data_IF_049017531619
#
_entry.id   IF_049017531619
#
_cell.length_a   1.000
_cell.length_b   1.000
_cell.length_c   1.000
_cell.angle_alpha   90.00
_cell.angle_beta   90.00
_cell.angle_gamma   90.00
#
_symmetry.space_group_name_H-M   'P 1'
#
loop_
_entity.id
_entity.type
_entity.pdbx_description
1 polymer ?
#
# COMPACT_ATOMS: atom_id res chain seq x y z
N UNK A 1 5.37 11.71 -28.87
CA UNK A 1 5.25 10.48 -27.88
C UNK A 1 3.72 11.42 -26.84
N UNK A 2 3.26 12.59 -27.65
CA UNK A 2 2.44 13.00 -26.46
C UNK A 2 1.28 12.85 -26.18
N UNK A 3 0.48 12.34 -27.71
CA UNK A 3 -1.31 12.63 -27.31
C UNK A 3 -1.56 10.96 -26.55
N UNK A 4 -1.23 10.24 -27.23
CA UNK A 4 -1.81 8.80 -26.38
C UNK A 4 -2.10 9.12 -24.30
N UNK A 5 -0.63 9.26 -23.99
CA UNK A 5 -0.12 9.08 -22.74
C UNK A 5 -1.22 10.82 -22.00
N UNK A 6 -1.19 11.47 -22.44
CA UNK A 6 -1.88 12.47 -21.62
C UNK A 6 -3.63 12.19 -21.67
N UNK A 7 -4.09 11.76 -22.85
CA UNK A 7 -5.42 11.00 -23.07
C UNK A 7 -6.28 10.05 -22.40
N UNK A 8 -5.10 8.91 -21.94
CA UNK A 8 -4.91 7.64 -21.11
C UNK A 8 -4.65 7.99 -19.41
N UNK A 9 -3.79 8.77 -19.13
CA UNK A 9 -3.97 9.59 -18.21
C UNK A 9 -5.12 10.18 -17.42
N UNK A 10 -6.19 11.04 -18.22
CA UNK A 10 -7.13 11.61 -18.25
C UNK A 10 -8.53 10.31 -17.96
N UNK A 11 -8.58 9.30 -19.27
CA UNK A 11 -8.95 8.33 -19.26
C UNK A 11 -9.35 7.82 -17.80
N UNK A 12 -7.76 7.66 -17.03
CA UNK A 12 -7.37 6.53 -15.73
C UNK A 12 -7.87 7.81 -14.61
N UNK A 13 -8.17 9.14 -14.30
CA UNK A 13 -8.52 10.19 -13.45
C UNK A 13 -10.13 10.21 -13.55
N UNK A 14 -10.42 10.07 -14.34
CA UNK A 14 -12.04 9.59 -14.18
C UNK A 14 -12.33 8.55 -13.89
N UNK A 15 -11.75 6.72 -14.18
CA UNK A 15 -11.75 6.06 -13.64
C UNK A 15 -11.67 5.92 -12.28
N UNK A 16 -10.53 6.74 -11.83
CA UNK A 16 -10.72 6.89 -10.20
C UNK A 16 -11.74 7.64 -9.38
N UNK A 17 -12.00 8.56 -10.17
CA UNK A 17 -13.69 8.91 -9.37
C UNK A 17 -14.99 7.95 -9.60
N UNK A 18 -14.90 7.02 -10.81
CA UNK A 18 -15.88 5.99 -11.12
C UNK A 18 -15.87 5.07 -9.96
N UNK A 19 -14.08 4.43 -9.22
CA UNK A 19 -14.26 3.83 -8.12
C UNK A 19 -14.61 4.39 -6.89
N UNK A 20 -14.02 5.83 -6.70
CA UNK A 20 -14.42 6.89 -5.36
C UNK A 20 -15.89 6.39 -4.97
N UNK A 21 -16.60 6.61 -6.38
CA UNK A 21 -17.79 6.72 -6.21
C UNK A 21 -18.61 5.22 -5.82
N UNK A 22 -18.20 4.42 -6.73
CA UNK A 22 -18.42 3.00 -6.08
C UNK A 22 -18.42 2.77 -4.70
N UNK A 23 -17.03 3.03 -4.12
CA UNK A 23 -16.90 3.00 -2.51
C UNK A 23 -18.21 3.83 -1.79
N UNK A 24 -18.79 4.71 -2.16
CA UNK A 24 -19.91 5.59 -1.77
C UNK A 24 -21.14 4.35 -1.35
N UNK A 25 -21.32 3.74 -2.58
CA UNK A 25 -22.30 2.82 -2.64
C UNK A 25 -22.31 1.68 -1.91
N UNK A 26 -20.77 0.95 -1.97
CA UNK A 26 -20.53 -0.27 -1.57
C UNK A 26 -20.55 0.03 0.43
N UNK A 27 -19.69 0.87 0.47
CA UNK A 27 -19.33 1.12 1.77
C UNK A 27 -17.73 0.73 2.19
N UNK A 28 -17.09 -0.05 1.36
CA UNK A 28 -16.26 -0.51 1.30
C UNK A 28 -15.07 0.69 0.86
N UNK A 29 -14.34 0.69 1.45
CA UNK A 29 -13.29 1.69 1.63
C UNK A 29 -11.50 0.87 1.28
N UNK A 30 -11.73 1.82 -0.20
CA UNK A 30 -10.38 1.18 -0.55
C UNK A 30 -9.12 2.00 0.06
N UNK A 31 -7.96 1.59 -0.24
CA UNK A 31 -6.69 2.57 0.19
C UNK A 31 -6.53 3.23 -1.49
N UNK A 32 -5.30 4.53 -1.05
CA UNK A 32 -5.54 4.95 -2.28
C UNK A 32 -4.11 4.34 -3.53
N UNK A 33 -3.67 3.29 -3.09
CA UNK A 33 -3.24 1.97 -4.26
C UNK A 33 -4.06 1.54 -4.61
N UNK A 34 -5.23 1.01 -3.94
CA UNK A 34 -6.41 0.39 -4.60
C UNK A 34 -6.99 0.83 -5.52
N UNK A 35 -7.01 1.96 -5.19
CA UNK A 35 -7.87 3.17 -6.38
C UNK A 35 -7.19 3.17 -7.41
N UNK A 36 -5.93 3.64 -7.02
CA UNK A 36 -5.59 3.36 -8.57
C UNK A 36 -5.24 2.08 -9.12
N UNK A 37 -4.90 1.21 -8.53
CA UNK A 37 -4.99 -0.21 -9.11
C UNK A 37 -6.08 -0.67 -9.47
N UNK A 38 -7.41 -0.22 -9.40
CA UNK A 38 -8.32 -0.37 -9.84
C UNK A 38 -8.55 0.59 -11.15
N UNK A 39 -8.08 1.69 -11.10
CA UNK A 39 -8.34 2.76 -12.00
C UNK A 39 -7.47 1.79 -13.58
N UNK A 40 -5.99 1.53 -12.94
CA UNK A 40 -5.37 1.06 -14.14
C UNK A 40 -5.96 -0.16 -14.55
N UNK A 41 -6.60 -0.89 -14.05
CA UNK A 41 -6.95 -2.26 -14.24
C UNK A 41 -8.64 -2.11 -14.76
N UNK A 42 -9.06 -0.98 -15.29
CA UNK A 42 -10.18 -0.44 -16.24
C UNK A 42 -9.48 0.40 -17.54
N UNK A 43 -8.35 0.89 -17.18
CA UNK A 43 -7.48 1.50 -18.32
C UNK A 43 -6.56 1.09 -18.46
N UNK A 44 -5.86 0.20 -18.71
CA UNK A 44 -4.59 -0.40 -18.92
C UNK A 44 -3.49 0.22 -19.63
N UNK A 45 -2.26 0.18 -18.80
CA UNK A 45 -0.67 0.87 -18.71
C UNK A 45 -0.57 0.25 -20.52
N UNK A 46 0.00 1.28 -21.42
CA UNK A 46 1.03 0.94 -22.44
C UNK A 46 2.04 0.54 -22.55
N UNK A 47 2.81 -0.12 -23.28
CA UNK A 47 4.10 -0.62 -23.20
C UNK A 47 5.15 0.57 -22.62
N UNK A 48 5.11 1.82 -23.04
CA UNK A 48 5.95 2.66 -21.90
C UNK A 48 5.62 3.02 -20.83
N UNK A 49 4.11 3.01 -20.49
CA UNK A 49 3.52 3.00 -19.24
C UNK A 49 4.09 1.93 -18.06
N UNK A 50 4.23 0.67 -18.71
CA UNK A 50 4.77 -0.32 -17.97
C UNK A 50 5.94 -0.22 -17.52
N UNK A 51 6.91 0.47 -18.37
CA UNK A 51 8.11 0.91 -17.74
C UNK A 51 8.58 1.06 -16.24
N UNK A 52 9.39 0.08 -15.78
CA UNK A 52 9.33 0.40 -14.13
C UNK A 52 10.51 1.39 -14.15
N UNK A 53 10.46 2.21 -13.14
CA UNK A 53 10.96 3.69 -12.36
C UNK A 53 12.00 2.62 -11.49
N UNK A 54 12.84 3.61 -11.09
CA UNK A 54 14.26 2.61 -9.94
C UNK A 54 13.48 2.49 -8.43
N UNK A 55 12.35 2.71 -8.10
CA UNK A 55 11.65 2.13 -7.35
C UNK A 55 10.25 1.34 -7.63
N UNK A 56 10.42 0.53 -8.26
CA UNK A 56 9.53 -0.68 -9.59
C UNK A 56 8.40 0.04 -9.37
N UNK A 57 7.95 1.05 -8.98
CA UNK A 57 6.46 1.37 -9.62
C UNK A 57 6.52 2.21 -11.27
N UNK A 58 5.88 1.55 -12.24
CA UNK A 58 5.36 2.01 -13.52
C UNK A 58 5.26 2.92 -13.66
N UNK A 59 6.17 4.05 -15.00
CA UNK A 59 5.93 5.52 -15.28
C UNK A 59 4.39 6.07 -15.07
N UNK A 60 3.69 5.23 -16.09
CA UNK A 60 2.45 5.71 -16.03
C UNK A 60 1.70 5.50 -14.49
N UNK A 61 2.24 4.48 -13.43
CA UNK A 61 1.23 4.60 -12.37
C UNK A 61 1.76 5.61 -11.47
N UNK A 62 2.93 6.12 -11.87
CA UNK A 62 3.17 7.36 -10.86
C UNK A 62 2.88 8.68 -11.74
N UNK A 63 3.07 8.67 -12.88
CA UNK A 63 2.17 9.85 -13.88
C UNK A 63 1.18 9.99 -13.29
N UNK A 64 0.06 8.91 -13.20
CA UNK A 64 -1.41 8.99 -12.62
C UNK A 64 -1.68 9.41 -11.12
N UNK A 65 -1.01 9.01 -10.15
CA UNK A 65 -0.36 9.48 -9.06
C UNK A 65 -0.35 11.14 -9.13
N UNK A 66 0.71 11.37 -9.62
CA UNK A 66 0.44 12.98 -9.79
C UNK A 66 -0.33 13.63 -10.72
N UNK A 67 -0.83 13.02 -11.29
CA UNK A 67 -2.16 13.87 -12.14
C UNK A 67 -3.58 13.78 -11.03
N UNK A 68 -3.59 13.43 -10.31
CA UNK A 68 -4.72 12.93 -9.28
C UNK A 68 -4.57 14.12 -8.57
N UNK A 69 -3.74 15.28 -8.19
CA UNK A 69 -3.91 16.59 -7.56
C UNK A 69 -4.42 17.26 -8.58
N UNK A 70 -4.59 17.17 -9.70
CA UNK A 70 -5.86 18.31 -10.48
C UNK A 70 -7.40 17.86 -9.74
N UNK A 71 -7.78 16.51 -9.73
CA UNK A 71 -8.84 16.16 -9.27
C UNK A 71 -9.17 17.21 -7.61
N UNK A 72 -7.90 16.82 -6.72
CA UNK A 72 -8.01 17.82 -5.52
C UNK A 72 -7.81 19.37 -5.87
N UNK A 73 -7.73 19.98 -7.44
CA UNK A 73 -7.33 21.37 -7.13
C UNK A 73 -9.18 21.69 -7.58
N UNK A 74 -9.59 21.03 -8.53
CA UNK A 74 -11.02 20.82 -8.60
C UNK A 74 -12.02 20.87 -7.64
N UNK A 75 -11.34 20.16 -6.82
CA UNK A 75 -12.78 19.88 -5.29
C UNK A 75 -13.35 18.68 -5.79
N UNK A 76 -13.17 17.60 -6.31
CA UNK A 76 -14.02 16.49 -6.67
C UNK A 76 -13.26 15.36 -5.39
N UNK A 77 -12.00 15.47 -5.25
CA UNK A 77 -11.39 14.39 -4.30
C UNK A 77 -10.35 15.18 -3.07
N UNK A 78 -10.37 14.58 -2.14
CA UNK A 78 -9.98 14.55 -0.92
C UNK A 78 -8.66 13.56 -0.73
N UNK A 79 -7.59 14.14 -0.50
CA UNK A 79 -6.64 13.47 -0.28
C UNK A 79 -6.27 13.51 1.33
N UNK A 80 -7.13 12.32 2.00
CA UNK A 80 -7.32 12.69 3.65
C UNK A 80 -6.31 11.88 4.00
N UNK A 81 -5.42 11.90 5.67
CA UNK A 81 -4.40 10.98 6.46
C UNK A 81 -5.42 9.40 6.00
N UNK A 82 -6.68 9.53 6.54
CA UNK A 82 -7.26 8.52 6.38
C UNK A 82 -7.50 7.25 4.96
N UNK A 83 -7.49 8.13 4.45
CA UNK A 83 -7.38 7.54 2.80
C UNK A 83 -8.01 8.69 1.34
N UNK A 84 -8.36 8.29 0.17
CA UNK A 84 -9.09 9.35 -0.15
C UNK A 84 -10.13 9.18 -0.63
N UNK A 85 -11.26 10.13 -0.45
CA UNK A 85 -12.87 10.16 -0.41
C UNK A 85 -13.47 11.46 -1.99
N UNK A 86 -13.85 11.31 -2.29
CA UNK A 86 -15.10 11.71 -3.19
C UNK A 86 -15.89 12.61 -2.43
N UNK A 87 -15.68 13.81 -3.56
CA UNK A 87 -16.78 14.85 -2.44
C UNK A 87 -18.41 14.75 -3.63
N UNK A 88 -18.95 15.37 -2.53
CA UNK A 88 -20.52 15.45 -3.61
C UNK A 88 -19.92 16.23 -5.02
N UNK A 89 -19.54 16.86 -4.77
CA UNK A 89 -19.14 17.96 -6.68
C UNK A 89 -18.45 16.93 -7.18
N UNK A 90 -17.55 16.05 -7.10
CA UNK A 90 -17.12 14.71 -7.52
C UNK A 90 -17.47 14.05 -8.07
N UNK A 91 -18.73 13.39 -7.06
CA UNK A 91 -19.98 13.05 -7.82
C UNK A 91 -20.66 13.36 -8.71
N UNK A 92 -20.91 14.38 -8.69
CA UNK A 92 -21.96 15.30 -9.78
C UNK A 92 -20.83 15.06 -11.00
N UNK A 93 -19.82 15.50 -10.76
CA UNK A 93 -18.56 15.80 -11.93
C UNK A 93 -18.99 14.28 -12.77
N UNK A 94 -18.93 13.60 -12.17
CA UNK A 94 -18.98 11.73 -13.45
C UNK A 94 -20.56 11.97 -13.73
N UNK A 95 -21.80 12.56 -13.54
CA UNK A 95 -22.64 12.67 -14.62
C UNK A 95 -22.65 13.70 -15.18
N UNK A 96 -22.03 14.71 -14.86
CA UNK A 96 -21.77 16.21 -15.49
C UNK A 96 -20.97 15.78 -16.83
N UNK A 97 -19.84 15.41 -16.88
CA UNK A 97 -18.88 15.00 -17.61
C UNK A 97 -18.87 13.85 -17.85
N UNK A 98 -19.88 13.03 -18.11
CA UNK A 98 -19.81 11.67 -19.04
C UNK A 98 -18.93 11.35 -19.37
N UNK A 99 -18.27 11.61 -20.54
CA UNK A 99 -17.74 11.36 -21.94
C UNK A 99 -16.47 11.71 -21.36
N UNK A 100 -15.55 10.68 -21.15
CA UNK A 100 -14.20 11.23 -21.01
C UNK A 100 -13.66 12.58 -21.83
N UNK A 101 -13.96 12.85 -23.40
CA UNK A 101 -12.99 13.74 -23.23
C UNK A 101 -13.62 15.59 -23.03
N UNK A 102 -15.23 15.61 -22.57
CA UNK A 102 -15.87 16.66 -21.72
C UNK A 102 -14.85 17.03 -20.00
N UNK A 103 -14.99 15.64 -19.97
CA UNK A 103 -14.36 15.61 -18.06
C UNK A 103 -12.26 16.24 -18.15
N UNK A 104 -12.10 15.29 -19.39
CA UNK A 104 -10.50 15.91 -19.21
C UNK A 104 -10.34 17.41 -19.58
N UNK A 105 -11.71 18.19 -20.35
CA UNK A 105 -12.00 19.86 -20.80
C UNK A 105 -12.13 20.31 -19.81
N UNK A 106 -12.94 19.74 -18.52
CA UNK A 106 -13.44 20.61 -17.93
C UNK A 106 -12.98 20.69 -16.64
N UNK A 107 -11.37 19.67 -16.31
CA UNK A 107 -10.90 19.42 -15.23
C UNK A 107 -9.54 20.26 -15.96
N UNK A 108 -9.16 20.17 -16.98
CA UNK A 108 -8.34 21.25 -17.27
C UNK A 108 -8.36 23.09 -17.31
N UNK A 109 -9.96 22.95 -17.73
CA UNK A 109 -10.20 24.42 -17.36
C UNK A 109 -10.60 24.87 -16.17
N UNK A 110 -11.04 24.13 -15.04
CA UNK A 110 -11.02 24.30 -13.95
C UNK A 110 -12.62 24.79 -14.02
N UNK A 111 -13.48 23.94 -14.78
CA UNK A 111 -14.88 24.48 -15.04
C UNK A 111 -15.83 23.48 -13.91
N UNK A 112 -16.74 24.65 -12.83
CA UNK A 112 -17.09 24.05 -11.80
C UNK A 112 -18.60 23.30 -12.67
N UNK A 113 -18.37 22.46 -11.49
CA UNK A 113 -19.55 21.57 -11.74
C UNK A 113 -21.27 22.31 -11.95
N UNK A 114 -22.21 22.02 -12.83
CA UNK A 114 -23.44 22.54 -12.39
C UNK A 114 -24.59 22.30 -11.24
N UNK A 115 -24.44 22.90 -10.24
CA UNK A 115 -25.14 23.13 -8.62
C UNK A 115 -26.72 21.98 -9.42
N UNK A 116 -26.83 22.23 -10.32
CA UNK A 116 -28.57 21.57 -10.50
C UNK A 116 -28.14 20.41 -11.04
N UNK A 117 -26.87 19.83 -11.14
CA UNK A 117 -26.04 18.33 -11.46
C UNK A 117 -26.69 17.20 -10.39
N UNK A 118 -27.83 16.25 -10.70
CA UNK A 118 -28.02 15.38 -9.50
C UNK A 118 -26.68 14.83 -9.36
N UNK A 119 -26.87 14.05 -7.73
CA UNK A 119 -26.10 12.61 -7.99
C UNK A 119 -25.89 11.50 -8.91
N UNK A 120 -25.37 10.33 -9.18
CA UNK A 120 -24.93 9.55 -9.76
C UNK A 120 -26.38 8.93 -9.32
N UNK A 121 -27.19 8.36 -9.87
CA UNK A 121 -27.90 7.12 -9.07
C UNK A 121 -27.18 5.76 -8.70
N UNK A 122 -27.59 5.60 -7.68
CA UNK A 122 -27.27 4.06 -7.12
C UNK A 122 -27.06 3.05 -8.37
N UNK A 123 -26.15 2.36 -8.64
CA UNK A 123 -25.80 1.43 -9.50
C UNK A 123 -27.32 0.48 -9.25
N UNK A 124 -27.69 -0.29 -9.94
CA UNK A 124 -28.95 -1.04 -9.84
C UNK A 124 -28.41 -2.42 -8.94
N UNK A 125 -28.80 -2.19 -7.67
CA UNK A 125 -28.26 -3.52 -7.17
C UNK A 125 -28.90 -4.46 -7.29
N UNK A 126 -28.29 -5.84 -7.81
CA UNK A 126 -28.73 -7.18 -7.08
C UNK A 126 -29.35 -7.12 -6.22
N UNK A 127 -30.30 -7.43 -5.51
CA UNK A 127 -31.16 -7.02 -4.38
C UNK A 127 -30.18 -7.67 -3.10
N UNK A 128 -30.04 -6.45 -2.29
CA UNK A 128 -29.89 -6.10 -0.92
C UNK A 128 -30.27 -8.03 -0.33
N UNK A 129 -29.59 -8.89 0.10
CA UNK A 129 -29.90 -9.82 1.01
C UNK A 129 -30.70 -9.39 2.12
N UNK A 130 -31.66 -9.74 2.26
CA UNK A 130 -32.81 -9.31 3.19
C UNK A 130 -32.09 -10.05 4.84
N UNK A 131 -32.10 -8.88 5.74
CA UNK A 131 -31.97 -9.38 7.28
C UNK A 131 -33.17 -10.24 7.53
N UNK A 132 -32.47 -11.43 7.13
CA UNK A 132 -33.63 -12.49 7.96
C UNK A 132 -33.43 -12.83 9.01
N UNK A 133 -34.03 -12.05 10.06
CA UNK A 133 -34.63 -12.72 11.62
C UNK A 133 -34.45 -13.61 11.84
N UNK A 134 -33.70 -13.86 13.23
CA UNK A 134 -32.72 -15.31 13.85
C UNK A 134 -34.38 -16.30 13.93
N UNK A 135 -34.33 -18.05 13.74
CA UNK A 135 -34.62 -18.76 14.07
C UNK A 135 -33.63 -19.83 14.01
N UNK A 136 -33.69 -20.13 15.55
CA UNK A 136 -32.28 -21.60 16.07
C UNK A 136 -33.47 -22.50 16.08
N UNK A 137 -32.37 -24.01 16.07
CA UNK A 137 -31.93 -24.87 14.86
C UNK A 137 -32.43 -26.26 15.39
N UNK A 138 -32.15 -26.82 13.52
CA UNK A 138 -32.27 -28.54 13.78
C UNK A 138 -31.79 -29.18 12.99
N UNK A 139 -30.74 -30.11 13.38
CA UNK A 139 -30.64 -31.52 12.58
C UNK A 139 -29.37 -31.44 11.68
N UNK A 140 -28.45 -32.62 12.19
CA UNK A 140 -27.39 -33.19 11.03
C UNK A 140 -28.05 -34.13 10.05
N UNK A 141 -27.10 -34.01 9.09
CA UNK A 141 -26.61 -35.52 8.21
C UNK A 141 -26.34 -34.61 6.64
N UNK A 142 -25.55 -35.66 5.89
CA UNK A 142 -24.19 -36.16 5.97
C UNK A 142 -23.36 -35.87 5.21
N UNK A 143 -22.09 -36.47 4.97
CA UNK A 143 -20.71 -36.33 4.08
C UNK A 143 -21.39 -37.08 2.88
N UNK A 144 -20.87 -36.08 2.08
CA UNK A 144 -19.78 -37.07 0.03
C UNK A 144 -19.39 -35.95 -0.72
N UNK A 145 -18.18 -36.32 -0.93
CA UNK A 145 -17.26 -35.15 -1.35
C UNK A 145 -17.35 -34.99 -3.09
N UNK A 146 -16.97 -34.15 -2.99
CA UNK A 146 -16.70 -32.92 -4.39
C UNK A 146 -15.19 -32.62 -4.90
N UNK A 147 -14.94 -33.31 -5.92
CA UNK A 147 -13.83 -33.27 -6.05
C UNK A 147 -12.71 -32.26 -7.26
N UNK A 148 -11.82 -31.40 -6.34
CA UNK A 148 -11.06 -30.49 -6.78
C UNK A 148 -9.97 -30.05 -5.76
N UNK A 149 -8.95 -31.41 -5.68
CA UNK A 149 -7.80 -31.67 -5.00
C UNK A 149 -7.02 -32.46 -6.05
N UNK A 150 -6.45 -32.27 -6.84
CA UNK A 150 -5.97 -32.38 -8.68
C UNK A 150 -5.56 -31.25 -9.17
N UNK A 151 -4.74 -30.48 -8.83
CA UNK A 151 -3.85 -30.06 -9.58
C UNK A 151 -2.69 -28.85 -8.69
N UNK A 152 -2.95 -29.16 -7.17
CA UNK A 152 -1.90 -29.01 -6.14
C UNK A 152 -0.39 -29.81 -6.01
N UNK A 153 -0.42 -30.98 -7.06
CA UNK A 153 0.58 -31.97 -6.59
C UNK A 153 1.71 -32.35 -8.27
N UNK A 154 1.34 -31.10 -9.05
CA UNK A 154 2.37 -31.22 -10.11
C UNK A 154 3.56 -30.31 -10.16
N UNK A 155 3.44 -29.20 -9.69
CA UNK A 155 4.40 -28.21 -9.77
C UNK A 155 5.72 -28.56 -8.48
N UNK A 156 5.14 -29.27 -7.64
CA UNK A 156 6.18 -29.74 -6.51
C UNK A 156 7.61 -30.27 -7.06
N UNK A 157 7.67 -31.10 -8.19
CA UNK A 157 8.43 -31.84 -8.59
C UNK A 157 9.58 -31.56 -10.02
N UNK A 158 9.55 -30.26 -10.14
CA UNK A 158 10.78 -29.72 -11.07
C UNK A 158 11.85 -28.74 -10.82
N UNK A 159 12.15 -28.22 -9.29
CA UNK A 159 12.60 -27.40 -8.73
C UNK A 159 13.72 -27.84 -7.94
N UNK A 160 13.94 -29.36 -8.08
CA UNK A 160 14.66 -30.25 -6.96
C UNK A 160 16.55 -30.48 -7.60
N UNK A 161 16.65 -30.10 -9.06
CA UNK A 161 17.43 -30.33 -9.80
C UNK A 161 18.19 -29.13 -10.37
N UNK A 162 18.55 -28.35 -9.67
CA UNK A 162 19.67 -26.95 -9.91
C UNK A 162 20.75 -26.63 -9.13
N UNK A 163 21.01 -27.04 -7.77
CA UNK A 163 21.95 -26.41 -6.95
C UNK A 163 23.24 -27.60 -6.29
N UNK A 164 24.52 -27.37 -6.98
CA UNK A 164 25.41 -27.91 -6.12
C UNK A 164 27.11 -27.14 -6.76
N UNK A 165 28.15 -26.71 -6.55
CA UNK A 165 28.10 -25.94 -5.29
C UNK A 165 29.34 -24.97 -5.69
N UNK A 166 29.48 -23.47 -4.69
CA UNK A 166 30.48 -23.13 -4.62
C UNK A 166 30.59 -22.67 -2.86
N UNK A 167 30.73 -23.33 -1.90
CA UNK A 167 31.33 -22.21 -0.25
C UNK A 167 32.79 -22.32 -0.61
N UNK A 168 33.38 -21.22 -0.22
CA UNK A 168 34.37 -21.07 0.85
C UNK A 168 35.23 -19.36 0.78
N UNK A 169 35.64 -19.44 1.65
CA UNK A 169 36.44 -17.78 2.25
C UNK A 169 35.53 -16.62 3.06
N UNK A 170 35.42 -16.62 4.05
CA UNK A 170 36.23 -16.54 4.66
C UNK A 170 36.28 -16.54 6.42
N UNK A 171 36.42 -16.98 7.08
CA UNK A 171 36.20 -16.76 8.69
C UNK A 171 37.61 -15.74 8.62
N UNK A 172 36.92 -14.74 9.99
CA UNK A 172 37.77 -14.43 11.53
C UNK A 172 37.34 -13.28 11.79
N UNK A 173 36.41 -13.30 12.91
CA UNK A 173 37.11 -12.86 14.52
C UNK A 173 35.89 -12.72 15.51
N UNK A 174 36.49 -13.52 16.40
CA UNK A 174 35.52 -13.83 17.75
C UNK A 174 35.60 -12.68 18.86
N UNK A 175 34.66 -12.50 19.47
CA UNK A 175 34.45 -10.79 20.31
C UNK A 175 34.98 -10.81 21.62
N UNK A 176 34.93 -9.08 22.45
CA UNK A 176 35.58 -8.79 23.41
C UNK A 176 34.41 -7.80 23.30
N UNK A 177 34.19 -7.65 24.96
CA UNK A 177 34.04 -8.23 26.08
C UNK A 177 33.30 -6.98 26.85
N UNK A 178 32.77 -7.50 28.38
CA UNK A 178 31.84 -6.86 28.91
C UNK A 178 32.28 -5.94 30.30
N UNK A 179 31.41 -4.72 30.15
CA UNK A 179 31.39 -4.07 31.37
C UNK A 179 32.26 -3.70 32.35
N UNK A 180 32.25 -2.73 33.53
CA UNK A 180 30.87 -2.44 33.93
C UNK A 180 30.84 -0.78 34.17
N UNK A 181 28.95 -0.55 34.88
CA UNK A 181 28.09 0.28 35.55
C UNK A 181 29.28 0.32 36.59
N UNK A 182 28.81 1.62 37.34
CA UNK A 182 28.59 2.42 38.44
C UNK A 182 27.42 3.07 38.92
N UNK A 183 26.73 2.70 39.72
CA UNK A 183 25.82 3.11 40.53
C UNK A 183 25.65 4.41 41.93
N UNK A 184 25.12 5.34 41.43
CA UNK A 184 24.57 6.00 42.51
C UNK A 184 23.51 6.46 43.01
N UNK A 185 22.71 7.01 44.13
CA UNK A 185 21.75 7.15 44.20
C UNK A 185 21.41 8.75 44.17
N UNK A 186 19.67 9.15 44.35
CA UNK A 186 19.09 10.02 44.79
C UNK A 186 19.83 10.98 45.36
N UNK A 187 18.87 12.75 45.24
CA UNK A 187 18.12 13.62 46.34
C UNK A 187 16.95 14.19 45.52
N UNK A 188 15.92 14.41 46.36
CA UNK A 188 14.70 14.98 46.07
C UNK A 188 14.88 16.44 46.08
N UNK A 189 14.30 17.22 45.12
CA UNK A 189 13.49 18.47 44.88
C UNK A 189 13.00 18.89 44.33
N UNK A 190 11.71 19.43 44.63
CA UNK A 190 10.76 19.80 44.16
C UNK A 190 10.30 21.33 44.06
N UNK A 191 10.19 22.10 42.69
CA UNK A 191 9.64 23.20 42.40
C UNK A 191 8.88 23.32 41.26
N UNK A 192 7.53 23.76 41.16
CA UNK A 192 6.73 23.63 40.40
C UNK A 192 6.84 25.23 39.60
N UNK A 193 7.18 24.98 37.99
CA UNK A 193 7.24 26.41 37.30
C UNK A 193 6.34 26.13 35.95
N UNK A 194 5.42 26.67 35.93
CA UNK A 194 3.97 26.40 35.24
C UNK A 194 4.45 27.45 34.01
N UNK A 195 4.50 26.90 32.54
CA UNK A 195 4.71 27.80 31.94
C UNK A 195 4.15 27.22 30.62
N UNK A 196 3.07 27.28 29.32
CA UNK A 196 2.63 27.50 28.19
C UNK A 196 2.13 26.03 27.62
N UNK A 197 1.26 25.55 27.56
CA UNK A 197 0.37 24.65 26.41
C UNK A 197 0.03 24.95 25.34
N UNK A 198 1.19 24.43 24.77
CA UNK A 198 0.99 24.73 22.94
C UNK A 198 -0.10 24.10 22.72
N UNK A 199 -1.22 24.48 21.73
CA UNK A 199 -2.03 23.12 21.25
C UNK A 199 -1.55 21.99 21.06
N UNK A 200 -2.16 20.76 21.75
CA UNK A 200 -2.20 19.49 21.46
C UNK A 200 -2.68 19.32 20.11
N UNK A 201 -1.85 19.60 18.92
CA UNK A 201 -2.71 18.89 17.61
C UNK A 201 -2.59 17.22 18.10
N UNK A 202 -3.94 17.20 17.67
CA UNK A 202 -5.12 15.71 18.30
C UNK A 202 -4.30 15.33 17.17
N UNK A 203 -3.18 14.32 16.84
CA UNK A 203 -2.68 13.25 15.71
C UNK A 203 -3.95 11.95 15.99
N UNK A 204 -4.87 12.26 15.38
CA UNK A 204 -5.62 10.73 15.00
C UNK A 204 -4.63 10.28 15.07
N UNK A 205 -4.31 9.08 16.01
CA UNK A 205 -3.17 8.42 16.39
C UNK A 205 -4.06 6.87 15.97
N UNK A 206 -4.06 6.32 14.80
CA UNK A 206 -4.54 4.81 14.01
C UNK A 206 -3.31 4.19 15.18
N UNK A 207 -4.25 2.90 15.28
CA UNK A 207 -3.77 1.77 16.45
C UNK A 207 -2.72 1.16 15.03
N UNK A 208 -1.15 1.19 15.73
CA UNK A 208 -0.09 0.89 14.75
C UNK A 208 0.03 -0.78 15.12
N UNK A 209 0.85 -1.69 14.29
CA UNK A 209 1.01 -3.00 14.44
C UNK A 209 1.91 -2.94 15.43
N UNK A 210 2.08 -4.41 15.71
CA UNK A 210 3.43 -4.45 16.86
C UNK A 210 4.43 -4.68 16.02
N UNK A 211 4.85 -4.89 15.12
CA UNK A 211 5.94 -5.06 14.12
C UNK A 211 5.41 -5.11 12.61
N UNK A 212 6.48 -4.29 11.82
CA UNK A 212 6.51 -3.97 10.31
C UNK A 212 7.79 -4.82 9.96
N UNK A 213 7.88 -5.71 9.33
CA UNK A 213 8.78 -6.46 8.28
C UNK A 213 9.04 -6.30 6.32
N UNK A 214 10.09 -5.45 6.19
CA UNK A 214 10.52 -5.50 5.03
C UNK A 214 10.79 -7.10 4.27
N UNK A 215 9.75 -7.87 3.96
CA UNK A 215 10.51 -9.62 3.32
C UNK A 215 10.90 -9.47 2.07
N UNK A 216 12.02 -9.60 1.50
CA UNK A 216 12.30 -10.03 0.33
C UNK A 216 13.37 -10.61 0.10
N UNK A 217 14.54 -10.41 -1.52
CA UNK A 217 15.32 -11.09 -1.77
C UNK A 217 16.70 -10.47 -1.30
N UNK A 218 16.34 -9.26 -0.51
CA UNK A 218 18.00 -8.90 -0.13
C UNK A 218 17.92 -9.28 1.48
N UNK A 219 16.81 -9.55 2.40
CA UNK A 219 16.83 -9.74 3.64
C UNK A 219 18.49 -10.33 4.11
N UNK A 220 18.93 -11.80 3.45
CA UNK A 220 19.97 -11.94 3.83
C UNK A 220 21.89 -11.10 3.58
N UNK A 221 21.23 -10.19 2.77
CA UNK A 221 21.70 -8.82 3.27
C UNK A 221 21.71 -7.87 3.93
N UNK A 222 20.97 -8.15 4.78
CA UNK A 222 20.33 -7.48 6.31
C UNK A 222 21.11 -8.03 7.28
N UNK A 223 21.83 -9.11 6.87
CA UNK A 223 21.99 -10.11 8.15
C UNK A 223 21.25 -10.95 8.24
N UNK A 224 19.58 -11.48 7.67
CA UNK A 224 18.81 -12.18 7.93
C UNK A 224 19.43 -13.93 7.79
N UNK A 225 18.78 -14.52 8.54
CA UNK A 225 19.36 -16.11 8.14
C UNK A 225 19.17 -16.69 7.23
N UNK A 226 17.94 -15.83 6.39
CA UNK A 226 17.00 -16.37 5.12
C UNK A 226 16.23 -15.07 4.07
N UNK A 227 15.91 -15.18 3.27
CA UNK A 227 14.84 -14.09 2.46
C UNK A 227 13.83 -14.88 2.91
N UNK A 228 12.94 -13.37 2.24
CA UNK A 228 11.45 -13.68 2.62
C UNK A 228 10.72 -14.61 3.94
N UNK A 229 11.88 -14.20 5.28
CA UNK A 229 11.61 -14.29 5.78
C UNK A 229 10.94 -13.20 7.21
N UNK A 230 9.86 -12.98 7.58
CA UNK A 230 9.50 -11.53 8.06
C UNK A 230 9.54 -11.68 9.25
N UNK A 231 9.79 -12.94 10.32
CA UNK A 231 10.11 -13.14 11.47
C UNK A 231 11.27 -12.22 12.30
N UNK A 232 12.12 -12.81 11.47
CA UNK A 232 13.51 -11.72 11.73
C UNK A 232 13.84 -10.62 12.01
N UNK A 233 14.99 -10.42 12.88
CA UNK A 233 14.71 -9.03 13.43
C UNK A 233 15.33 -8.13 12.65
N UNK A 234 16.20 -8.21 11.52
CA UNK A 234 17.46 -7.88 10.75
C UNK A 234 16.11 -7.25 9.34
N UNK A 235 14.73 -7.52 9.30
CA UNK A 235 13.43 -7.72 8.15
C UNK A 235 12.99 -6.62 8.55
N UNK A 236 12.96 -6.45 10.18
CA UNK A 236 12.10 -5.44 10.67
C UNK A 236 11.87 -4.06 10.54
N UNK A 237 11.28 -2.99 10.24
CA UNK A 237 11.61 -1.85 10.03
C UNK A 237 11.08 -0.84 11.96
N UNK A 238 11.59 0.38 11.69
CA UNK A 238 11.83 1.03 12.67
C UNK A 238 10.33 1.77 12.63
N UNK A 239 9.19 2.25 13.48
CA UNK A 239 8.38 3.45 13.82
C UNK A 239 8.87 4.59 14.18
N UNK A 240 8.87 5.47 13.26
CA UNK A 240 8.42 6.92 13.66
C UNK A 240 7.76 7.00 13.91
N UNK A 241 7.28 7.35 15.27
CA UNK A 241 6.15 8.32 16.24
C UNK A 241 5.77 9.20 15.99
N UNK A 242 6.81 10.38 15.29
CA UNK A 242 6.60 11.58 14.62
C UNK A 242 5.93 11.46 13.69
N UNK A 243 6.27 11.05 12.53
CA UNK A 243 5.26 11.15 10.96
C UNK A 243 4.55 9.68 11.16
N UNK A 244 4.16 8.62 11.78
CA UNK A 244 3.94 7.77 12.06
C UNK A 244 3.93 6.91 11.17
N UNK A 245 5.68 6.55 10.51
CA UNK A 245 5.72 5.98 9.34
C UNK A 245 6.74 5.05 9.91
N UNK A 246 6.72 3.94 9.28
CA UNK A 246 7.21 2.37 9.62
C UNK A 246 9.05 2.20 8.43
N UNK A 247 10.34 2.67 8.79
CA UNK A 247 10.89 3.20 8.16
C UNK A 247 11.99 1.75 7.69
N UNK A 248 12.94 1.22 7.11
CA UNK A 248 14.12 0.55 7.11
C UNK A 248 15.37 1.22 6.17
N UNK A 249 16.38 1.03 6.30
CA UNK A 249 17.70 1.54 5.81
C UNK A 249 18.74 1.34 5.65
N UNK A 250 18.91 0.45 4.89
CA UNK A 250 20.47 -0.51 4.16
C UNK A 250 21.11 -0.10 3.16
N UNK A 251 22.28 -0.14 3.52
CA UNK A 251 23.60 0.05 2.15
C UNK A 251 23.38 -1.44 1.77
N UNK A 252 22.82 -1.60 0.43
CA UNK A 252 23.09 -2.72 -0.67
C UNK A 252 23.27 -2.82 -1.97
N UNK A 253 24.10 -3.55 -2.56
CA UNK A 253 24.42 -3.89 -3.75
C UNK A 253 23.50 -3.00 -5.17
N UNK A 254 23.83 -2.78 -5.96
CA UNK A 254 23.31 -2.99 -7.08
C UNK A 254 22.62 -3.59 -7.78
N UNK A 255 21.61 -3.74 -8.14
CA UNK A 255 20.59 -5.33 -8.75
C UNK A 255 18.97 -5.02 -8.35
N UNK A 256 18.17 -6.13 -9.07
CA UNK A 256 17.07 -6.05 -8.73
C UNK A 256 16.32 -7.11 -7.86
N UNK A 257 15.46 -5.93 -7.37
CA UNK A 257 14.64 -6.72 -6.03
C UNK A 257 13.42 -6.60 -6.02
N UNK A 258 13.01 -7.88 -5.22
CA UNK A 258 11.58 -8.15 -4.89
C UNK A 258 11.21 -8.41 -3.43
N UNK A 259 10.18 -7.40 -2.99
CA UNK A 259 10.15 -7.27 -1.45
C UNK A 259 8.43 -7.27 -1.43
N UNK A 260 7.76 -7.38 -0.19
CA UNK A 260 6.36 -7.40 0.15
C UNK A 260 6.77 -6.61 1.76
N UNK A 261 5.46 -5.94 2.33
CA UNK A 261 5.52 -5.19 3.80
C UNK A 261 4.42 -6.24 4.26
N UNK A 262 5.03 -6.94 5.58
CA UNK A 262 4.14 -8.40 6.12
C UNK A 262 4.46 -7.48 7.71
N UNK A 263 2.82 -7.55 8.44
CA UNK A 263 2.51 -7.39 9.61
C UNK A 263 2.79 -8.31 10.72
N UNK A 264 3.24 -7.87 12.14
CA UNK A 264 2.77 -8.95 13.35
C UNK A 264 3.84 -9.86 12.63
N UNK A 265 4.89 -10.00 12.59
CA UNK A 265 5.97 -10.97 12.02
C UNK A 265 5.69 -12.23 11.25
N UNK A 266 4.54 -11.75 10.95
CA UNK A 266 3.75 -13.05 9.81
C UNK A 266 3.35 -13.08 8.46
N UNK A 267 3.14 -13.77 7.78
CA UNK A 267 2.76 -13.41 6.25
C UNK A 267 0.36 -12.91 6.22
N UNK A 268 0.77 -13.37 7.43
CA UNK A 268 -1.10 -13.51 7.83
C UNK A 268 -1.74 -11.81 7.31
N UNK A 269 -1.01 -11.36 7.41
CA UNK A 269 -1.60 -9.46 6.70
C UNK A 269 0.08 -9.12 5.83
N UNK A 270 -0.26 -8.71 4.42
CA UNK A 270 0.84 -8.37 3.73
C UNK A 270 0.21 -7.74 2.65
N UNK A 271 1.48 -6.60 2.56
CA UNK A 271 1.18 -5.69 1.05
C UNK A 271 1.87 -5.40 0.49
N UNK A 272 1.30 -5.97 -0.70
CA UNK A 272 2.58 -6.01 -2.19
C UNK A 272 2.71 -4.40 -2.71
N UNK A 273 2.69 -4.63 -4.29
CA UNK A 273 2.86 -3.56 -4.91
C UNK A 273 1.99 -2.43 -5.03
N UNK A 274 2.17 -1.13 -4.80
CA UNK A 274 0.82 -0.36 -4.62
C UNK A 274 -0.02 -0.32 -3.43
N UNK A 275 0.61 -1.25 -2.21
CA UNK A 275 -0.14 -1.20 -0.90
C UNK A 275 -1.44 -2.20 -1.19
N UNK A 276 -1.40 -3.33 -1.98
CA UNK A 276 -2.52 -4.27 -2.17
C UNK A 276 -2.42 -5.08 -1.02
N UNK A 277 -3.53 -5.53 -0.41
CA UNK A 277 -3.68 -6.70 0.92
C UNK A 277 -3.37 -8.11 -0.27
N UNK A 278 -2.30 -9.05 -0.31
CA UNK A 278 -1.86 -10.01 -0.74
C UNK A 278 -1.34 -9.60 -2.27
N UNK A 279 -1.65 -8.26 -2.77
CA UNK A 279 -1.07 -7.72 -3.92
C UNK A 279 0.42 -8.70 -4.46
N UNK A 280 0.41 -8.43 -5.80
CA UNK A 280 2.05 -8.80 -6.40
C UNK A 280 3.11 -7.99 -5.23
N UNK A 281 4.20 -8.70 -5.41
CA UNK A 281 5.36 -8.20 -4.89
C UNK A 281 5.93 -7.25 -5.75
N UNK A 282 6.48 -5.81 -4.51
CA UNK A 282 6.83 -5.24 -5.15
C UNK A 282 8.55 -5.20 -5.59
N UNK A 283 8.67 -4.20 -6.74
CA UNK A 283 9.65 -4.73 -7.58
C UNK A 283 11.04 -3.47 -7.30
N UNK A 284 12.37 -3.37 -7.14
CA UNK A 284 12.92 -2.68 -7.29
C UNK A 284 13.85 -2.52 -7.91
N UNK A 285 14.57 -1.71 -8.72
CA UNK A 285 16.03 -1.25 -9.80
C UNK A 285 16.71 -0.67 -9.16
N UNK A 286 17.78 -1.05 -8.07
CA UNK A 286 18.28 -0.18 -7.12
C UNK A 286 19.86 -0.06 -8.09
N UNK A 287 20.39 1.22 -7.97
CA UNK A 287 21.54 2.10 -8.70
C UNK A 287 22.65 1.02 -7.50
N UNK A 288 22.39 0.62 -6.41
CA UNK A 288 23.25 0.56 -5.45
C UNK A 288 23.66 1.77 -3.98
N UNK A 289 23.95 1.16 -3.04
CA UNK A 289 23.88 2.01 -1.94
C UNK A 289 22.99 2.16 -0.92
N UNK A 290 22.83 3.12 -0.38
CA UNK A 290 21.34 2.99 0.37
C UNK A 290 19.93 2.96 -0.20
N UNK A 291 19.28 1.67 0.15
CA UNK A 291 17.77 1.74 0.12
C UNK A 291 17.64 2.44 1.22
N UNK A 292 16.57 3.08 0.30
CA UNK A 292 15.42 3.53 2.19
C UNK A 292 13.75 2.72 1.83
N UNK A 293 13.16 1.85 2.44
CA UNK A 293 12.01 1.83 2.29
C UNK A 293 11.14 2.61 3.14
N UNK A 294 10.09 3.14 3.02
CA UNK A 294 8.59 3.35 4.03
C UNK A 294 7.53 2.81 3.83
N UNK A 295 6.61 2.83 4.78
CA UNK A 295 5.90 2.09 4.98
C UNK A 295 4.79 3.01 6.50
N UNK A 296 3.41 3.22 5.33
CA UNK A 296 2.45 4.14 6.13
C UNK A 296 1.18 3.07 6.15
N UNK A 297 1.10 3.16 7.75
CA UNK A 297 0.13 1.54 7.70
C UNK A 297 -1.35 2.29 7.64
N UNK A 298 -1.77 3.73 7.64
CA UNK A 298 -3.02 4.63 7.67
C UNK A 298 -3.16 4.63 5.91
N UNK A 299 -2.62 4.51 5.57
CA UNK A 299 -2.75 4.47 3.73
C UNK A 299 -2.16 3.00 3.04
N UNK A 300 -1.56 2.20 3.09
CA UNK A 300 -0.74 1.27 3.24
C UNK A 300 0.51 1.73 1.87
N UNK A 301 0.31 2.69 1.85
CA UNK A 301 1.10 2.86 0.72
C UNK A 301 3.21 2.44 0.93
N UNK A 302 3.75 2.57 -0.04
CA UNK A 302 4.96 2.07 -0.05
C UNK A 302 6.15 2.94 -0.61
N UNK A 303 6.94 3.59 0.07
CA UNK A 303 7.67 4.69 -0.88
C UNK A 303 9.44 4.39 -0.87
N UNK A 304 9.63 4.83 -1.47
CA UNK A 304 11.43 4.78 -1.81
C UNK A 304 11.94 6.37 -2.51
N UNK A 305 11.85 6.91 -1.31
CA UNK A 305 12.31 7.77 -1.49
C UNK A 305 14.16 8.05 -1.73
#
# INVERSE_FOLDING_TARGET
MGANTAENTNLRLKAVLDVLAEEVWTGEKLNAGAVLGEAIARVPLNESETELLSGGIPRGHKTLTTATAKLVKAGWLVKGRSGWSITDDGQRATVAFAEPAAFATALDAGTPVPADTPLPPAPAGKPAKATKTAAKPAAKADEAPSKTSKVAGKAAKLIEEAVAPVAKAVRKRTPAAKAPQATEAASAGATAAAASAAPAVSVETIEQPEAVAVAGDFNVLLGAPANWAPQYDEAQMELDQVDQLWKIAADIPAGFYTFKIALNRSWDENYGAFGVFDGPNHEVHHGGGLLVIRYDHRTRDIVLP
#
